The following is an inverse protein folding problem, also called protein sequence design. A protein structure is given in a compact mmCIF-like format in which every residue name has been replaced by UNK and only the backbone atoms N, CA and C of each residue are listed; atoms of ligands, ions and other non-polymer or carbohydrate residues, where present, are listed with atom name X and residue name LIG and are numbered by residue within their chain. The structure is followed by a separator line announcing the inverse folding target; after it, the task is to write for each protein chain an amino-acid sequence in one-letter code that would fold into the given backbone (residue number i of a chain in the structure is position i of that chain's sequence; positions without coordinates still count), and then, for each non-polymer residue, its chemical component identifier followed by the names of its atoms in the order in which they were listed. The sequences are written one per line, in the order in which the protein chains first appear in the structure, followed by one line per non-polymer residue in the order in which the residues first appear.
data_IF_028993117632
#
_entry.id   IF_028993117632
#
_cell.length_a   1.000
_cell.length_b   1.000
_cell.length_c   1.000
_cell.angle_alpha   90.00
_cell.angle_beta   90.00
_cell.angle_gamma   90.00
#
_symmetry.space_group_name_H-M   'P 1'
#
loop_
_entity.id
_entity.type
_entity.pdbx_description
1 polymer ?
#
# COMPACT_ATOMS: atom_id res chain seq x y z
N UNK A 1 -0.05 1.64 -7.93
CA UNK A 1 0.57 1.01 -8.57
C UNK A 1 0.10 -0.79 -8.01
N UNK A 2 0.23 -2.00 -8.25
CA UNK A 2 0.47 -3.47 -7.90
C UNK A 2 1.53 -4.03 -8.33
N UNK A 3 2.05 -4.76 -7.19
CA UNK A 3 2.57 -5.67 -7.32
C UNK A 3 3.38 -6.32 -5.87
N UNK A 4 3.98 -7.45 -6.08
CA UNK A 4 4.33 -8.46 -4.66
C UNK A 4 5.26 -6.76 -3.46
N UNK A 5 5.75 -7.41 -2.26
CA UNK A 5 6.58 -6.63 -1.64
C UNK A 5 8.01 -7.04 -1.99
N UNK A 6 9.00 -6.07 -2.34
CA UNK A 6 10.36 -6.14 -3.26
C UNK A 6 9.70 -5.95 -4.52
N UNK A 7 8.89 -5.64 -4.75
CA UNK A 7 8.99 -5.70 -7.03
C UNK A 7 9.10 -4.93 -7.28
N UNK A 8 9.47 -3.11 -6.13
CA UNK A 8 10.45 -2.01 -7.15
C UNK A 8 9.49 -1.01 -7.01
N UNK A 9 8.44 -1.16 -6.83
CA UNK A 9 7.18 -0.70 -6.67
C UNK A 9 7.31 1.44 -6.61
N UNK A 10 8.25 1.43 -5.06
CA UNK A 10 8.55 2.44 -4.86
C UNK A 10 9.23 3.28 -5.73
N UNK A 11 10.40 2.66 -6.57
CA UNK A 11 11.62 2.96 -7.61
C UNK A 11 10.51 3.90 -8.46
N UNK A 12 9.80 2.51 -8.99
CA UNK A 12 9.08 2.83 -10.29
C UNK A 12 7.87 3.82 -9.84
N UNK A 13 7.47 4.28 -8.98
CA UNK A 13 6.52 5.11 -8.56
C UNK A 13 7.20 6.65 -8.40
N UNK A 14 8.72 6.46 -8.05
CA UNK A 14 9.34 8.08 -8.64
C UNK A 14 9.99 8.27 -9.71
N UNK A 15 10.46 7.49 -10.38
CA UNK A 15 10.79 7.39 -11.97
C UNK A 15 9.59 7.91 -12.47
N UNK A 16 8.11 7.25 -12.36
CA UNK A 16 7.00 7.71 -13.26
C UNK A 16 6.27 9.00 -13.01
N UNK A 17 6.45 10.11 -11.31
CA UNK A 17 6.42 11.28 -10.86
C UNK A 17 7.21 11.84 -11.78
N UNK A 18 8.60 11.79 -12.26
CA UNK A 18 9.73 12.54 -12.61
C UNK A 18 9.37 12.29 -13.94
N UNK A 19 9.37 11.07 -14.86
CA UNK A 19 8.58 11.41 -15.73
C UNK A 19 7.14 12.18 -16.45
N UNK A 20 6.29 12.22 -15.77
CA UNK A 20 5.34 12.84 -15.63
C UNK A 20 5.08 14.40 -15.52
N UNK A 21 6.56 14.63 -14.50
CA UNK A 21 6.68 16.31 -14.00
C UNK A 21 7.26 16.60 -15.96
N UNK A 22 8.19 16.08 -16.22
CA UNK A 22 8.69 16.05 -17.42
C UNK A 22 7.75 16.73 -18.80
N UNK A 23 6.62 16.41 -18.55
CA UNK A 23 5.20 16.20 -19.61
C UNK A 23 4.49 17.15 -19.23
N UNK A 24 4.78 18.08 -17.78
CA UNK A 24 4.14 19.32 -17.17
C UNK A 24 2.82 18.52 -16.53
N UNK A 25 3.10 17.39 -16.06
CA UNK A 25 1.94 16.82 -15.53
C UNK A 25 2.64 17.38 -14.13
N UNK A 26 1.67 17.36 -13.32
CA UNK A 26 2.30 17.18 -11.27
C UNK A 26 1.33 16.25 -10.52
N UNK A 27 2.46 15.48 -10.19
CA UNK A 27 1.68 14.40 -9.22
C UNK A 27 2.20 13.76 -8.40
N UNK A 28 1.61 13.83 -7.05
CA UNK A 28 2.19 13.30 -5.85
C UNK A 28 2.07 12.06 -5.78
N UNK A 29 3.36 11.34 -4.79
CA UNK A 29 3.44 10.00 -4.21
C UNK A 29 2.43 10.07 -3.03
N UNK A 30 1.64 8.91 -2.95
CA UNK A 30 0.57 8.58 -1.39
C UNK A 30 0.55 6.93 -1.87
N UNK A 31 0.34 6.52 -0.22
CA UNK A 31 -0.19 5.36 0.26
C UNK A 31 -1.34 5.26 0.69
N UNK A 32 -2.18 3.57 0.43
CA UNK A 32 -3.12 4.00 1.34
C UNK A 32 -2.91 3.34 2.74
N UNK A 33 -1.44 2.90 3.07
CA UNK A 33 -1.23 2.79 3.91
C UNK A 33 -0.24 3.52 4.89
N UNK A 34 -0.52 4.91 4.42
CA UNK A 34 -0.15 5.96 5.12
C UNK A 34 -0.51 6.16 6.56
N UNK A 35 -1.52 5.89 7.01
CA UNK A 35 -1.89 6.18 8.00
C UNK A 35 -1.32 4.99 9.07
N UNK A 36 -1.58 3.18 8.67
CA UNK A 36 -0.85 2.78 9.26
C UNK A 36 0.65 2.70 10.01
N UNK A 37 1.38 3.30 8.72
CA UNK A 37 2.70 3.41 8.89
C UNK A 37 3.16 4.81 9.63
N UNK A 38 2.37 5.33 9.65
CA UNK A 38 2.46 6.52 10.75
C UNK A 38 1.87 6.08 12.26
N UNK A 39 1.32 5.12 12.65
CA UNK A 39 0.81 4.39 14.10
C UNK A 39 1.63 3.88 14.28
N UNK A 40 2.87 2.69 13.17
CA UNK A 40 3.29 1.95 13.41
C UNK A 40 4.78 2.51 14.06
N UNK A 41 5.40 3.77 13.44
CA UNK A 41 6.51 4.61 13.77
C UNK A 41 6.18 5.06 15.14
N UNK A 42 4.88 5.56 15.51
CA UNK A 42 4.48 5.82 16.94
C UNK A 42 5.07 4.45 17.98
N UNK A 43 4.61 3.74 17.05
CA UNK A 43 4.42 2.36 18.20
C UNK A 43 6.38 1.62 18.39
N UNK A 44 6.71 1.70 17.67
CA UNK A 44 8.14 1.40 17.10
C UNK A 44 9.17 2.01 16.92
N UNK A 45 9.00 3.46 16.79
CA UNK A 45 10.12 4.35 16.50
C UNK A 45 10.16 4.34 14.72
N UNK A 46 11.38 5.18 14.47
CA UNK A 46 11.95 5.48 12.98
C UNK A 46 12.14 4.44 12.46
N UNK A 47 12.94 3.46 12.91
CA UNK A 47 13.22 2.55 11.50
C UNK A 47 12.68 1.39 11.35
N UNK A 48 11.00 1.02 11.94
CA UNK A 48 9.99 0.11 12.16
C UNK A 48 9.73 -0.39 10.85
N UNK A 49 10.07 0.07 9.55
CA UNK A 49 9.76 -0.62 8.12
C UNK A 49 11.45 -1.06 7.48
N UNK A 50 12.38 -1.14 8.34
CA UNK A 50 13.53 -1.27 7.96
C UNK A 50 13.63 -3.14 7.90
N UNK A 51 14.30 -3.61 7.18
CA UNK A 51 14.48 -5.16 6.24
C UNK A 51 14.72 -6.12 7.56
N UNK A 52 15.62 -5.84 8.59
CA UNK A 52 16.14 -6.18 9.41
C UNK A 52 15.26 -5.47 10.74
N UNK A 53 14.12 -4.91 10.97
CA UNK A 53 13.95 -4.68 11.89
C UNK A 53 11.99 -5.29 12.04
N UNK A 54 11.30 -4.84 10.55
CA UNK A 54 10.13 -4.86 10.55
C UNK A 54 9.43 -6.07 10.70
N UNK A 55 10.07 -7.16 10.53
CA UNK A 55 9.69 -8.94 10.82
C UNK A 55 10.33 -9.06 12.24
N UNK A 56 10.89 -8.52 13.65
CA UNK A 56 11.17 -9.08 14.42
C UNK A 56 10.13 -8.39 15.60
N UNK A 57 9.58 -9.36 16.08
CA UNK A 57 9.02 -9.46 17.20
C UNK A 57 9.78 -8.47 18.08
N UNK A 58 9.20 -7.64 19.12
CA UNK A 58 9.09 -6.86 19.94
C UNK A 58 8.21 -6.76 21.35
N UNK A 59 8.47 -6.21 22.66
CA UNK A 59 7.56 -5.79 23.42
C UNK A 59 6.61 -4.40 23.12
N UNK A 60 5.96 -4.06 22.88
CA UNK A 60 5.14 -2.69 23.21
C UNK A 60 4.43 -2.54 24.07
N UNK A 61 4.49 -1.03 24.13
CA UNK A 61 3.96 -0.34 25.22
C UNK A 61 2.47 -0.54 24.67
N UNK A 62 1.08 -1.18 25.90
CA UNK A 62 -0.26 -1.04 24.95
C UNK A 62 -0.55 -0.18 24.76
N UNK A 63 -0.72 0.95 25.97
CA UNK A 63 -1.44 2.54 25.89
C UNK A 63 -0.84 2.83 24.13
N UNK A 64 0.19 3.14 24.07
CA UNK A 64 1.06 3.39 22.45
C UNK A 64 0.30 2.75 21.72
N UNK A 65 0.13 1.90 21.60
CA UNK A 65 0.10 1.15 20.26
C UNK A 65 -1.78 1.39 20.46
N UNK A 66 -2.51 1.29 21.37
CA UNK A 66 -3.80 1.57 21.49
C UNK A 66 -4.06 2.83 20.52
N UNK A 67 -3.01 4.15 21.57
CA UNK A 67 -2.89 5.27 20.84
C UNK A 67 -3.08 5.84 19.52
N UNK A 68 -2.10 4.84 19.06
CA UNK A 68 -1.65 4.73 17.81
C UNK A 68 -2.28 4.17 17.10
N UNK A 69 -3.18 3.50 17.26
CA UNK A 69 -4.06 2.43 16.55
C UNK A 69 -5.40 4.01 16.63
N UNK A 70 -5.77 4.33 17.74
CA UNK A 70 -7.11 5.00 17.68
C UNK A 70 -6.71 6.43 16.71
N UNK A 71 -5.18 6.94 16.64
CA UNK A 71 -5.30 8.15 16.02
C UNK A 71 -5.00 7.69 14.55
N UNK A 72 -4.64 6.48 14.03
CA UNK A 72 -5.19 6.19 12.82
C UNK A 72 -6.13 6.06 12.31
N UNK A 73 -7.26 5.79 12.96
CA UNK A 73 -8.76 5.47 12.78
C UNK A 73 -8.79 6.89 12.42
N UNK A 74 -8.85 8.44 13.08
CA UNK A 74 -9.39 9.29 13.42
C UNK A 74 -8.74 10.19 11.91
N UNK A 75 -7.32 9.71 11.54
CA UNK A 75 -6.73 9.93 10.27
C UNK A 75 -7.14 9.62 9.09
N UNK A 76 -8.20 8.39 9.44
CA UNK A 76 -9.19 7.74 8.38
C UNK A 76 -10.29 8.46 8.28
N UNK A 77 -10.50 9.23 9.07
CA UNK A 77 -12.35 9.96 9.62
C UNK A 77 -13.17 9.13 9.84
N UNK A 78 -12.76 8.52 10.64
CA UNK A 78 -13.85 7.33 11.67
C UNK A 78 -14.86 8.70 12.77
N UNK A 79 -16.05 7.98 12.43
CA UNK A 79 -17.18 8.90 13.54
C UNK A 79 -17.07 7.68 14.80
N UNK A 80 -18.24 8.49 15.65
CA UNK A 80 -17.59 8.02 17.31
C UNK A 80 -17.55 6.52 17.30
N UNK A 81 -19.10 6.43 16.62
CA UNK A 81 -19.66 5.02 16.45
C UNK A 81 -17.97 4.06 15.83
N UNK A 82 -17.86 4.47 14.92
CA UNK A 82 -16.75 3.85 13.83
C UNK A 82 -15.53 3.47 15.50
N UNK A 83 -15.31 4.46 16.13
CA UNK A 83 -13.98 4.91 16.98
C UNK A 83 -14.03 3.89 18.12
N UNK A 84 -15.70 3.48 18.45
CA UNK A 84 -15.93 2.58 19.61
C UNK A 84 -15.77 0.89 18.99
N UNK A 85 -16.62 0.88 18.19
CA UNK A 85 -16.15 -0.78 17.16
C UNK A 85 -14.83 -1.17 16.97
N UNK A 86 -13.76 0.48 16.35
CA UNK A 86 -12.83 0.05 16.01
C UNK A 86 -11.34 -0.32 17.23
N UNK A 87 -12.11 0.58 18.51
CA UNK A 87 -11.64 -0.49 19.61
C UNK A 87 -11.86 -1.68 20.27
N UNK A 88 -12.54 -1.88 19.87
CA UNK A 88 -13.04 -3.22 20.64
C UNK A 88 -12.43 -4.17 19.90
N UNK A 89 -12.26 -3.96 18.35
CA UNK A 89 -11.77 -4.53 17.37
C UNK A 89 -10.19 -4.59 17.41
N UNK A 90 -9.36 -4.05 18.28
CA UNK A 90 -7.92 -3.67 18.10
C UNK A 90 -8.11 -4.56 19.44
N UNK A 91 -9.01 -4.37 20.69
CA UNK A 91 -8.62 -5.30 21.76
C UNK A 91 -8.80 -7.02 21.63
N UNK A 92 -9.55 -7.14 20.39
CA UNK A 92 -9.85 -8.80 20.04
C UNK A 92 -8.48 -9.70 19.43
N UNK A 93 -8.09 -8.38 18.22
CA UNK A 93 -7.05 -8.55 17.27
C UNK A 93 -5.47 -8.89 17.93
N UNK A 94 -5.55 -7.54 18.81
CA UNK A 94 -3.96 -7.45 19.09
C UNK A 94 -3.69 -8.21 20.13
N UNK A 95 -2.27 -8.81 20.14
CA UNK A 95 -1.34 -9.60 20.91
C UNK A 95 -0.72 -8.75 21.72
N UNK A 96 -1.34 -8.09 22.63
CA UNK A 96 -1.16 -7.34 23.91
C UNK A 96 -0.39 -7.75 24.81
N UNK A 97 -0.30 -9.07 25.34
CA UNK A 97 0.40 -9.92 26.26
C UNK A 97 1.55 -10.23 25.71
N UNK A 98 2.39 -10.10 24.32
CA UNK A 98 2.96 -10.89 23.99
C UNK A 98 4.00 -10.45 22.77
N UNK A 99 4.96 -10.22 21.99
CA UNK A 99 5.72 -9.71 21.46
C UNK A 99 4.83 -9.83 19.69
N UNK A 100 5.21 -8.19 19.51
CA UNK A 100 4.99 -8.00 18.11
C UNK A 100 5.70 -7.63 17.35
N UNK A 101 5.38 -7.95 15.65
CA UNK A 101 6.73 -6.89 15.13
C UNK A 101 5.78 -6.34 14.23
N UNK A 102 6.35 -4.99 13.88
CA UNK A 102 6.55 -3.92 13.46
C UNK A 102 5.03 -4.03 11.90
N UNK A 103 5.10 -5.31 11.24
CA UNK A 103 4.65 -5.92 9.90
C UNK A 103 3.48 -6.58 10.48
N UNK A 104 3.26 -7.22 11.65
CA UNK A 104 2.54 -7.86 12.38
C UNK A 104 1.48 -7.04 12.99
N UNK A 105 2.05 -5.79 13.49
CA UNK A 105 0.98 -4.51 14.09
C UNK A 105 0.47 -4.18 12.89
N UNK A 106 0.94 -3.68 11.66
CA UNK A 106 0.22 -3.08 10.45
C UNK A 106 -0.59 -3.85 9.72
N UNK A 107 -0.44 -5.32 10.33
CA UNK A 107 -1.48 -6.28 9.27
C UNK A 107 -2.76 -6.19 10.25
N UNK A 108 -2.26 -6.03 11.62
CA UNK A 108 -3.93 -6.94 12.48
C UNK A 108 -4.48 -5.13 12.28
N UNK A 109 -4.23 -4.24 12.71
CA UNK A 109 -4.39 -3.03 12.59
C UNK A 109 -5.21 -2.64 11.40
N UNK A 110 -4.76 -2.87 10.25
CA UNK A 110 -5.02 -2.80 8.74
C UNK A 110 -5.98 -2.97 8.06
N UNK A 111 -6.34 -4.40 8.71
CA UNK A 111 -7.24 -5.92 8.08
C UNK A 111 -8.41 -6.24 9.32
N UNK A 112 -7.62 -6.09 10.15
CA UNK A 112 -8.67 -6.92 11.37
C UNK A 112 -9.61 -5.70 12.30
N UNK A 113 -9.17 -4.49 12.42
CA UNK A 113 -9.60 -3.44 12.72
C UNK A 113 -10.00 -2.28 11.69
N UNK A 114 -9.15 -1.81 11.37
CA UNK A 114 -9.61 -0.78 9.86
C UNK A 114 -10.99 -1.49 8.98
N UNK A 115 -10.42 -2.35 8.17
CA UNK A 115 -10.93 -2.92 7.38
C UNK A 115 -12.03 -3.74 7.97
N UNK A 116 -12.88 -4.10 8.93
CA UNK A 116 -13.86 -5.08 9.86
C UNK A 116 -14.68 -3.73 9.81
N UNK A 117 -14.21 -2.29 10.76
CA UNK A 117 -15.06 -1.44 11.06
C UNK A 117 -15.42 -0.89 9.39
N UNK A 118 -14.81 -0.45 8.64
CA UNK A 118 -14.93 0.16 7.54
C UNK A 118 -13.91 -0.45 6.39
N UNK A 119 -14.42 -1.19 5.58
CA UNK A 119 -13.70 -1.73 4.69
C UNK A 119 -13.46 -0.79 3.54
N UNK A 120 -13.91 0.75 3.40
CA UNK A 120 -13.26 1.47 2.09
C UNK A 120 -12.21 3.03 2.48
N UNK A 121 -12.70 2.37 4.22
CA UNK A 121 -11.89 3.57 4.41
C UNK A 121 -10.33 4.26 4.03
N UNK A 122 -9.58 3.44 3.49
CA UNK A 122 -8.29 4.01 3.18
C UNK A 122 -8.62 4.32 2.02
N UNK A 123 -9.48 3.95 1.09
CA UNK A 123 -9.70 4.29 -0.29
C UNK A 123 -10.81 5.85 -0.54
N UNK A 124 -11.67 6.16 0.85
CA UNK A 124 -11.99 7.42 1.26
C UNK A 124 -11.17 8.37 1.36
N UNK A 125 -10.35 7.89 2.23
CA UNK A 125 -9.00 9.23 2.64
C UNK A 125 -8.65 9.87 1.05
N UNK A 126 -8.27 9.24 0.07
CA UNK A 126 -7.63 9.33 -1.00
C UNK A 126 -8.82 9.98 -2.17
N UNK A 127 -9.00 9.49 -1.87
CA UNK A 127 -10.72 9.58 -3.09
C UNK A 127 -11.27 10.94 -2.51
N UNK A 128 -11.82 11.50 -1.17
CA UNK A 128 -11.99 12.57 -1.04
C UNK A 128 -11.13 13.69 -1.13
N UNK A 129 -9.90 13.87 -1.65
CA UNK A 129 -9.07 14.98 -1.88
C UNK A 129 -8.80 14.80 -3.35
N UNK A 130 -10.17 15.49 -4.19
CA UNK A 130 -9.82 15.61 -5.43
C UNK A 130 -9.09 17.16 -6.01
N UNK A 131 -7.89 17.74 -5.30
CA UNK A 131 -7.13 18.64 -5.73
C UNK A 131 -6.22 17.97 -6.08
N UNK A 132 -5.54 16.88 -6.01
CA UNK A 132 -4.37 16.30 -6.14
C UNK A 132 -4.56 15.35 -7.20
N UNK A 133 -3.57 15.13 -7.95
CA UNK A 133 -3.26 13.79 -9.04
C UNK A 133 -2.48 13.17 -8.21
N UNK A 134 -3.04 11.87 -7.88
CA UNK A 134 -1.77 11.02 -6.95
C UNK A 134 -1.48 9.76 -7.73
N UNK A 135 -0.30 9.35 -7.21
CA UNK A 135 0.40 8.07 -7.70
C UNK A 135 0.39 7.53 -6.61
N UNK A 136 -0.51 5.86 -6.75
CA UNK A 136 -0.60 5.71 -4.67
C UNK A 136 0.30 4.08 -5.47
N UNK A 137 1.12 3.89 -4.55
CA UNK A 137 2.19 3.03 -4.77
C UNK A 137 2.03 1.28 -3.96
N UNK A 138 0.75 1.79 -3.07
CA UNK A 138 0.60 -0.35 -2.36
C UNK A 138 -0.85 -0.28 -2.35
N UNK A 139 -1.59 -0.42 -3.67
CA UNK A 139 -2.39 -1.09 -3.97
C UNK A 139 -2.48 -2.33 -3.94
N UNK A 140 -3.32 -2.84 -3.16
CA UNK A 140 -3.56 -4.61 -2.03
C UNK A 140 -4.70 -4.88 -2.34
N UNK A 141 -5.93 -4.59 -2.38
CA UNK A 141 -7.23 -5.22 -2.49
C UNK A 141 -8.05 -4.33 -3.87
N UNK A 142 -9.17 -5.53 -4.22
CA UNK A 142 -9.65 -4.87 -5.57
C UNK A 142 -10.33 -2.91 -5.33
N UNK A 143 -11.20 -3.02 -4.49
CA UNK A 143 -11.34 -1.58 -4.13
C UNK A 143 -10.62 -0.54 -3.85
N UNK A 144 -8.83 -0.98 -4.10
CA UNK A 144 -8.29 0.02 -3.92
C UNK A 144 -7.55 0.31 -5.27
N UNK A 145 -8.32 -0.50 -6.46
CA UNK A 145 -7.90 -0.23 -7.74
C UNK A 145 -8.36 0.65 -8.24
N UNK A 146 -7.77 1.36 -8.80
CA UNK A 146 -7.88 3.12 -9.90
C UNK A 146 -8.30 2.33 -10.94
N UNK A 147 -8.87 3.48 -11.71
CA UNK A 147 -8.96 3.34 -13.56
C UNK A 147 -7.35 2.94 -14.18
N UNK A 148 -6.41 3.27 -13.83
CA UNK A 148 -5.06 2.64 -14.47
C UNK A 148 -4.32 2.18 -13.43
N UNK A 149 -3.84 1.42 -13.70
CA UNK A 149 -2.89 0.51 -12.81
C UNK A 149 -1.87 0.46 -13.55
N UNK A 150 -0.97 0.37 -13.08
CA UNK A 150 0.79 -0.45 -13.53
C UNK A 150 0.51 -1.05 -12.83
N UNK A 151 0.80 -2.87 -12.97
CA UNK A 151 1.28 -3.92 -12.57
C UNK A 151 2.69 -4.15 -12.72
N UNK A 152 3.43 -3.88 -11.21
CA UNK A 152 5.30 -3.90 -11.39
C UNK A 152 5.91 -5.79 -10.99
N UNK A 153 6.18 -6.12 -11.87
CA UNK A 153 6.38 -7.92 -12.00
C UNK A 153 7.75 -8.04 -11.83
N UNK A 154 7.74 -8.90 -11.03
CA UNK A 154 9.15 -9.65 -10.47
C UNK A 154 9.46 -11.05 -10.33
N UNK A 155 9.72 -11.66 -11.72
CA UNK A 155 9.83 -13.44 -11.85
C UNK A 155 10.62 -13.47 -10.74
N UNK A 156 10.19 -14.01 -9.83
CA UNK A 156 10.76 -14.94 -8.85
C UNK A 156 9.91 -16.09 -8.51
N UNK A 157 10.44 -17.36 -8.16
CA UNK A 157 9.41 -18.42 -7.69
C UNK A 157 8.37 -17.98 -6.65
N UNK A 158 7.96 -17.69 -5.93
CA UNK A 158 7.34 -16.90 -5.13
C UNK A 158 5.93 -17.57 -4.24
N UNK A 159 6.01 -18.34 -3.63
CA UNK A 159 4.86 -18.94 -3.27
C UNK A 159 3.42 -17.93 -2.99
N UNK A 160 2.30 -18.76 -2.97
CA UNK A 160 1.32 -17.88 -2.57
C UNK A 160 1.37 -16.97 -1.33
N UNK A 161 1.16 -15.80 -1.52
CA UNK A 161 1.71 -15.38 0.21
C UNK A 161 0.29 -15.57 1.34
N UNK A 162 0.70 -15.96 2.44
CA UNK A 162 -0.22 -16.33 3.08
C UNK A 162 -1.29 -15.19 3.66
N UNK A 163 -0.64 -13.81 3.70
CA UNK A 163 -1.70 -12.53 4.04
C UNK A 163 -2.31 -11.93 2.88
N UNK A 164 -3.50 -12.16 2.98
CA UNK A 164 -4.66 -11.15 2.29
C UNK A 164 -4.06 -10.79 1.34
N UNK A 165 -3.46 -9.33 2.03
CA UNK A 165 -3.11 -7.75 1.38
C UNK A 165 -2.11 -7.97 0.55
N UNK A 166 -1.79 -9.20 0.34
CA UNK A 166 -0.77 -9.88 -1.19
C UNK A 166 -1.28 -10.50 -2.18
N UNK A 167 -3.03 -11.59 -1.57
CA UNK A 167 -3.44 -12.15 -2.74
C UNK A 167 -3.77 -11.17 -3.97
N UNK A 168 -3.98 -10.14 -4.39
CA UNK A 168 -4.41 -9.47 -5.70
C UNK A 168 -3.20 -9.26 -6.39
N UNK A 169 -2.16 -9.12 -5.92
CA UNK A 169 -0.70 -8.90 -6.94
C UNK A 169 -0.37 -10.33 -6.60
N UNK A 170 -0.31 -11.39 -6.54
CA UNK A 170 0.04 -12.71 -6.74
C UNK A 170 -0.90 -13.29 -7.97
N UNK A 171 -2.17 -13.30 -7.54
CA UNK A 171 -3.19 -13.53 -8.62
C UNK A 171 -3.10 -13.32 -9.80
N UNK A 172 -3.12 -11.80 -10.17
CA UNK A 172 -2.71 -10.83 -11.09
C UNK A 172 -0.94 -11.35 -12.24
N UNK A 173 -0.81 -11.60 -11.70
CA UNK A 173 0.89 -12.38 -11.71
C UNK A 173 0.93 -13.66 -11.96
N UNK A 174 0.03 -14.36 -11.28
CA UNK A 174 0.24 -15.72 -11.48
C UNK A 174 -0.75 -16.45 -12.36
N UNK A 175 -1.74 -15.99 -11.32
CA UNK A 175 -3.47 -16.88 -12.05
C UNK A 175 -4.36 -16.34 -13.80
N UNK A 176 -3.53 -15.52 -14.00
CA UNK A 176 -4.04 -14.79 -15.05
C UNK A 176 -5.73 -13.94 -14.51
N UNK A 177 -5.61 -13.57 -13.36
CA UNK A 177 -6.75 -12.89 -13.04
C UNK A 177 -6.69 -11.37 -13.62
N UNK A 178 -7.82 -11.28 -14.01
CA UNK A 178 -8.34 -9.72 -15.06
C UNK A 178 -9.03 -8.75 -13.91
N UNK A 179 -8.49 -7.50 -14.51
CA UNK A 179 -9.89 -6.18 -13.38
C UNK A 179 -10.18 -5.94 -14.75
N UNK A 180 -11.54 -5.37 -14.24
CA UNK A 180 -12.54 -4.76 -15.30
C UNK A 180 -11.58 -3.39 -15.23
N UNK A 181 -10.37 -2.95 -15.50
CA UNK A 181 -9.75 -1.56 -15.34
C UNK A 181 -8.42 -2.32 -16.29
N UNK A 182 -8.12 -0.49 -16.77
CA UNK A 182 -6.85 -0.83 -17.50
C UNK A 182 -5.38 -1.17 -16.58
N UNK A 183 -4.72 -2.68 -16.66
CA UNK A 183 -3.37 -2.62 -16.30
C UNK A 183 -2.64 -2.70 -17.06
N UNK A 184 -1.21 -1.64 -16.92
CA UNK A 184 -0.12 -1.61 -17.92
C UNK A 184 0.91 -2.49 -17.28
N UNK A 185 1.40 -4.10 -17.86
CA UNK A 185 2.61 -4.29 -17.26
C UNK A 185 3.77 -3.73 -17.12
N UNK A 186 4.76 -3.60 -15.99
CA UNK A 186 6.14 -3.12 -15.57
C UNK A 186 6.69 -4.08 -15.34
N UNK A 187 7.83 -5.04 -16.65
CA UNK A 187 8.59 -5.62 -16.15
C UNK A 187 9.85 -5.26 -15.25
N UNK A 188 10.09 -5.32 -14.17
CA UNK A 188 10.75 -5.13 -13.41
C UNK A 188 11.68 -6.52 -12.77
N UNK A 189 12.39 -7.51 -13.72
CA UNK A 189 13.25 -9.04 -13.29
C UNK A 189 14.72 -8.29 -13.03
N UNK A 190 15.13 -8.99 -12.68
CA UNK A 190 16.76 -8.91 -12.48
C UNK A 190 17.05 -9.57 -13.74
N UNK A 191 18.03 -8.95 -14.53
CA UNK A 191 19.22 -8.02 -13.81
C UNK A 191 18.45 -6.61 -14.65
N UNK A 192 17.01 -6.11 -14.61
CA UNK A 192 16.70 -5.08 -15.09
C UNK A 192 17.45 -3.92 -14.24
N UNK A 193 17.77 -3.09 -15.46
CA UNK A 193 18.72 -1.29 -14.98
C UNK A 193 18.05 -0.41 -14.53
N UNK A 194 18.08 0.75 -13.83
CA UNK A 194 17.53 1.79 -13.56
C UNK A 194 16.89 2.83 -14.83
N UNK A 195 17.67 2.09 -15.41
CA UNK A 195 17.72 3.10 -17.43
C UNK A 195 16.60 2.77 -18.03
N UNK A 196 16.57 0.94 -18.11
CA UNK A 196 15.92 -0.16 -18.76
C UNK A 196 14.44 0.52 -18.16
N UNK A 197 14.45 0.64 -16.69
CA UNK A 197 13.37 0.58 -16.27
C UNK A 197 12.50 1.77 -16.20
N UNK A 198 13.24 2.95 -16.13
CA UNK A 198 12.73 4.43 -17.00
C UNK A 198 12.69 4.04 -18.22
N UNK A 199 13.01 3.46 -19.27
CA UNK A 199 12.49 3.29 -20.75
C UNK A 199 11.61 2.67 -21.01
N UNK A 200 11.05 2.17 -19.83
CA UNK A 200 9.88 1.37 -20.27
C UNK A 200 8.47 1.73 -19.56
N UNK A 201 8.82 2.47 -18.15
CA UNK A 201 7.67 3.59 -18.13
C UNK A 201 7.40 4.97 -18.73
N UNK A 202 8.74 5.39 -19.51
CA UNK A 202 8.24 5.84 -20.64
C UNK A 202 7.63 5.87 -21.32
N UNK A 203 7.59 4.44 -22.47
CA UNK A 203 6.65 4.01 -23.06
C UNK A 203 5.24 3.94 -22.24
N UNK A 204 5.00 2.93 -21.32
CA UNK A 204 3.70 3.10 -20.34
C UNK A 204 3.30 4.64 -20.51
N UNK A 205 3.69 5.77 -20.20
CA UNK A 205 3.14 6.68 -20.24
C UNK A 205 2.37 7.11 -21.55
N UNK A 206 3.62 7.02 -22.49
CA UNK A 206 3.14 7.61 -24.04
C UNK A 206 2.14 6.77 -24.83
N UNK A 207 1.67 5.67 -24.29
CA UNK A 207 0.42 4.41 -24.33
C UNK A 207 -0.58 5.39 -23.68
N UNK A 208 -0.42 5.58 -22.36
CA UNK A 208 -1.66 6.17 -22.13
C UNK A 208 -1.94 7.71 -22.48
N UNK A 209 -0.68 8.46 -22.72
CA UNK A 209 -1.17 9.75 -23.27
C UNK A 209 -1.69 9.09 -24.62
N UNK A 210 -1.61 8.62 -25.61
CA UNK A 210 -2.16 8.39 -26.78
C UNK A 210 -3.73 8.22 -26.67
N UNK A 211 -3.83 7.51 -25.92
CA UNK A 211 -5.41 6.86 -25.72
C UNK A 211 -6.11 7.44 -25.01
N UNK A 212 -5.85 9.00 -24.56
CA UNK A 212 -6.79 9.95 -23.61
C UNK A 212 -6.52 9.48 -22.24
N UNK A 213 -5.48 9.02 -21.89
CA UNK A 213 -5.53 8.35 -20.64
C UNK A 213 -5.11 8.41 -19.83
N UNK A 214 -4.55 9.93 -19.67
CA UNK A 214 -3.97 11.43 -18.85
C UNK A 214 -4.68 12.50 -18.86
#
# INVERSE_FOLDING_TARGET
MIGLAGAGKDTSALILQRVLKERGMDFEIDRYAAPLKTAARTVFGPKFDDRDVKEVPVWVDNDTAIEAALHCCHELGFTDEEHDAASEAFFEAMPLSSRISPRLYQQLLGTEVVRNTRKSAFVDRLRNDKTRNLIITDSRFENEVCFKNILVRRFENIDKPKHPSEHLAWDLQFTGKVLPVDVFDLDNHRPTTLHELEDRIRFIVDVMSFNDLI
#
